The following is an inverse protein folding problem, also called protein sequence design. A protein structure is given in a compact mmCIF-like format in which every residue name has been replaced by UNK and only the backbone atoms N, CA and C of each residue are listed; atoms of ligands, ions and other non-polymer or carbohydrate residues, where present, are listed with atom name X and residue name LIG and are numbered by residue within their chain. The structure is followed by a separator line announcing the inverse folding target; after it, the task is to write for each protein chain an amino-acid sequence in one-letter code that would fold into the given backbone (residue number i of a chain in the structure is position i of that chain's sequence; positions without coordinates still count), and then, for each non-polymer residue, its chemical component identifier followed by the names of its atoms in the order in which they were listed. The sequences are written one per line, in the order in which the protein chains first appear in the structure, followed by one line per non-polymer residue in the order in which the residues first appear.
data_IF_791608864324
#
_entry.id   IF_791608864324
#
_cell.length_a   1.000
_cell.length_b   1.000
_cell.length_c   1.000
_cell.angle_alpha   90.00
_cell.angle_beta   90.00
_cell.angle_gamma   90.00
#
_symmetry.space_group_name_H-M   'P 1'
#
loop_
_entity.id
_entity.type
_entity.pdbx_description
1 polymer ?
#
# COMPACT_ATOMS: atom_id res chain seq x y z
N UNK A 1 -33.82 -18.68 -29.81
CA UNK A 1 -34.08 -17.86 -29.04
C UNK A 1 -33.29 -18.03 -28.19
N UNK A 2 -32.13 -17.50 -27.93
CA UNK A 2 -31.16 -17.41 -26.46
C UNK A 2 -30.53 -15.79 -26.07
N UNK A 3 -31.27 -15.36 -25.45
CA UNK A 3 -30.97 -13.86 -24.68
C UNK A 3 -29.60 -14.48 -23.68
N UNK A 4 -28.53 -13.85 -24.66
CA UNK A 4 -26.88 -13.89 -23.74
C UNK A 4 -27.60 -12.49 -23.32
N UNK A 5 -27.61 -12.43 -21.59
CA UNK A 5 -27.87 -11.20 -20.95
C UNK A 5 -26.10 -11.04 -20.61
N UNK A 6 -25.76 -10.07 -21.56
CA UNK A 6 -24.56 -9.01 -21.42
C UNK A 6 -24.37 -8.14 -19.85
N UNK A 7 -23.50 -9.47 -19.19
CA UNK A 7 -23.39 -8.63 -18.21
C UNK A 7 -22.53 -7.79 -18.51
N UNK A 8 -21.94 -6.01 -17.74
CA UNK A 8 -21.46 -4.87 -18.29
C UNK A 8 -19.96 -5.37 -18.80
N UNK A 9 -20.05 -4.36 -19.82
CA UNK A 9 -19.20 -4.48 -20.73
C UNK A 9 -17.63 -4.31 -20.08
N UNK A 10 -16.95 -5.40 -20.43
CA UNK A 10 -15.41 -5.54 -20.53
C UNK A 10 -15.38 -4.32 -21.37
N UNK A 11 -14.28 -3.49 -21.13
CA UNK A 11 -14.03 -2.91 -22.19
C UNK A 11 -12.74 -2.98 -23.14
N UNK A 12 -12.70 -3.65 -24.40
CA UNK A 12 -11.79 -4.07 -25.16
C UNK A 12 -10.79 -3.21 -25.49
N UNK A 13 -9.99 -3.50 -24.48
CA UNK A 13 -8.86 -2.62 -24.66
C UNK A 13 -7.99 -2.65 -26.02
N UNK A 14 -7.64 -2.41 -26.80
CA UNK A 14 -6.17 -2.44 -27.86
C UNK A 14 -4.89 -2.97 -27.34
N UNK A 15 -4.54 -3.83 -27.69
CA UNK A 15 -2.70 -4.10 -27.51
C UNK A 15 -1.97 -2.64 -27.27
N UNK A 16 -1.68 -1.67 -27.94
CA UNK A 16 -1.18 -0.42 -27.56
C UNK A 16 -1.67 -0.25 -26.32
N UNK A 17 -3.24 -0.03 -25.70
CA UNK A 17 -3.51 0.79 -24.54
C UNK A 17 -3.10 -0.23 -23.37
N UNK A 18 -3.76 -1.41 -23.32
CA UNK A 18 -3.19 -2.39 -22.83
C UNK A 18 -1.43 -2.03 -22.48
N UNK A 19 -0.91 -2.13 -23.50
CA UNK A 19 0.78 -1.81 -23.06
C UNK A 19 0.92 -0.39 -22.40
N UNK A 20 0.37 0.76 -22.92
CA UNK A 20 0.55 2.39 -22.08
C UNK A 20 -0.05 2.37 -21.01
N UNK A 21 -1.12 1.50 -20.67
CA UNK A 21 -1.77 1.35 -19.23
C UNK A 21 -0.47 0.87 -18.61
N UNK A 22 -0.14 -0.58 -19.11
CA UNK A 22 1.37 -1.50 -17.80
C UNK A 22 2.33 -0.30 -17.88
N UNK A 23 2.92 0.41 -18.28
CA UNK A 23 4.10 1.57 -18.80
C UNK A 23 3.40 2.28 -17.73
N UNK A 24 2.02 2.97 -17.41
CA UNK A 24 1.67 3.73 -16.86
C UNK A 24 2.04 4.33 -15.38
N UNK A 25 1.68 2.17 -15.07
CA UNK A 25 1.55 1.94 -13.80
C UNK A 25 3.09 1.77 -13.75
N UNK A 26 3.70 0.79 -13.77
CA UNK A 26 5.27 1.00 -14.08
C UNK A 26 5.75 2.05 -13.87
N UNK A 27 5.54 3.42 -14.50
CA UNK A 27 5.97 4.90 -14.07
C UNK A 27 5.91 5.16 -13.23
N UNK A 28 4.99 4.80 -12.57
CA UNK A 28 4.23 5.53 -10.99
C UNK A 28 4.99 4.55 -10.20
N UNK A 29 5.08 3.30 -10.36
CA UNK A 29 5.89 2.07 -9.32
C UNK A 29 7.45 2.92 -8.82
N UNK A 30 7.52 3.41 -9.94
CA UNK A 30 9.46 3.43 -10.34
C UNK A 30 9.06 5.08 -9.38
N UNK A 31 8.27 5.84 -9.81
CA UNK A 31 8.19 7.41 -9.38
C UNK A 31 7.94 7.48 -7.86
N UNK A 32 6.69 6.48 -7.00
CA UNK A 32 7.04 6.29 -5.65
C UNK A 32 8.17 5.58 -4.96
N UNK A 33 9.13 5.21 -5.81
CA UNK A 33 10.78 4.60 -5.38
C UNK A 33 11.82 5.79 -5.33
N UNK A 34 11.69 6.33 -6.56
CA UNK A 34 12.76 7.38 -6.76
C UNK A 34 12.63 8.85 -6.50
N UNK A 35 13.36 8.89 -5.44
CA UNK A 35 13.45 10.54 -4.70
C UNK A 35 13.47 11.82 -5.69
N UNK A 36 14.51 11.22 -6.57
CA UNK A 36 14.98 12.32 -7.65
C UNK A 36 14.41 12.61 -8.50
N UNK A 37 13.50 12.35 -8.79
CA UNK A 37 12.21 12.49 -10.01
C UNK A 37 11.66 13.57 -9.98
N UNK A 38 11.89 14.52 -11.24
CA UNK A 38 11.39 16.21 -11.13
C UNK A 38 9.64 15.94 -10.58
N UNK A 39 9.05 17.20 -9.52
CA UNK A 39 8.01 16.59 -9.19
C UNK A 39 6.90 17.10 -10.38
N UNK A 40 7.41 17.53 -11.41
CA UNK A 40 6.30 17.82 -12.59
C UNK A 40 6.22 16.45 -13.56
N UNK A 41 7.21 15.65 -13.30
CA UNK A 41 7.11 14.36 -13.62
C UNK A 41 6.33 13.61 -13.20
N UNK A 42 6.36 13.10 -11.68
CA UNK A 42 5.67 12.87 -10.82
C UNK A 42 3.43 12.94 -11.18
N UNK A 43 3.84 14.62 -11.20
CA UNK A 43 2.13 15.10 -11.16
C UNK A 43 1.82 14.25 -13.08
N UNK A 44 2.90 15.16 -13.93
CA UNK A 44 2.07 14.06 -15.06
C UNK A 44 2.07 12.47 -15.03
N UNK A 45 2.78 11.61 -14.60
CA UNK A 45 2.40 10.31 -13.78
C UNK A 45 1.27 10.01 -13.24
N UNK A 46 0.78 10.74 -12.30
CA UNK A 46 -0.04 10.81 -11.32
C UNK A 46 -1.47 11.14 -12.16
N UNK A 47 -1.44 11.75 -13.12
CA UNK A 47 -2.64 11.88 -13.81
C UNK A 47 -2.80 11.15 -14.96
N UNK A 48 -1.51 10.53 -15.59
CA UNK A 48 -2.22 9.30 -16.67
C UNK A 48 -2.64 8.25 -15.80
N UNK A 49 -1.99 8.12 -14.60
CA UNK A 49 -2.24 7.02 -13.50
C UNK A 49 -3.89 6.92 -13.63
N UNK A 50 -4.42 7.93 -12.92
CA UNK A 50 -5.81 8.45 -12.69
C UNK A 50 -6.78 8.64 -14.16
N UNK A 51 -6.11 8.45 -14.92
CA UNK A 51 -6.68 8.67 -16.47
C UNK A 51 -7.40 7.02 -16.36
N UNK A 52 -6.09 6.45 -16.48
CA UNK A 52 -6.34 4.65 -16.61
C UNK A 52 -7.10 4.24 -15.49
N UNK A 53 -7.11 4.79 -14.18
CA UNK A 53 -8.26 4.11 -13.10
C UNK A 53 -9.73 4.32 -13.76
N UNK A 54 -9.82 5.27 -14.19
CA UNK A 54 -11.56 5.95 -14.70
C UNK A 54 -11.63 5.02 -16.23
N UNK A 55 -10.37 3.99 -16.72
CA UNK A 55 -11.09 3.10 -17.99
C UNK A 55 -10.85 2.04 -17.26
N UNK A 56 -10.05 1.38 -16.68
CA UNK A 56 -9.92 0.50 -16.04
C UNK A 56 -9.98 0.24 -14.58
N UNK A 57 -11.02 0.32 -14.04
CA UNK A 57 -11.17 0.45 -12.13
C UNK A 57 -10.50 -0.97 -11.89
N UNK A 58 -11.34 -2.34 -12.37
CA UNK A 58 -11.07 -3.33 -12.13
C UNK A 58 -9.49 -4.02 -11.93
N UNK A 59 -8.79 -3.60 -13.03
CA UNK A 59 -7.26 -3.55 -12.82
C UNK A 59 -6.86 -2.87 -11.99
N UNK A 60 -7.05 -1.41 -11.84
CA UNK A 60 -6.27 -1.01 -10.79
C UNK A 60 -6.66 -1.03 -9.16
N UNK A 61 -7.73 -1.73 -8.79
CA UNK A 61 -8.12 -2.26 -7.52
C UNK A 61 -7.52 -3.44 -7.42
N UNK A 62 -7.60 -4.47 -8.32
CA UNK A 62 -6.87 -5.95 -8.37
C UNK A 62 -5.28 -5.53 -8.56
N UNK A 63 -4.52 -4.79 -8.30
CA UNK A 63 -2.92 -4.15 -8.88
C UNK A 63 -2.71 -3.76 -7.67
N UNK A 64 -3.45 -2.59 -6.98
CA UNK A 64 -3.55 -1.68 -5.88
C UNK A 64 -3.63 -2.63 -4.61
N UNK A 65 -4.83 -3.37 -4.53
CA UNK A 65 -4.63 -4.61 -3.32
C UNK A 65 -4.03 -5.42 -3.17
N UNK A 66 -3.27 -5.71 -3.88
CA UNK A 66 -2.38 -7.20 -4.56
C UNK A 66 -0.97 -6.81 -3.71
N UNK A 67 -0.70 -5.91 -4.43
CA UNK A 67 0.43 -5.22 -4.26
C UNK A 67 0.47 -4.59 -2.07
N UNK A 68 -0.51 -4.29 -1.94
CA UNK A 68 -0.41 -3.82 -0.84
C UNK A 68 -0.75 -5.23 0.27
N UNK A 69 -1.43 -6.49 -0.12
CA UNK A 69 -1.61 -6.94 0.51
C UNK A 69 -0.33 -7.96 0.80
N UNK A 70 0.64 -8.33 -0.25
CA UNK A 70 1.90 -8.50 -0.61
C UNK A 70 3.29 -7.98 0.58
N UNK A 71 2.63 -6.65 0.47
CA UNK A 71 3.78 -5.77 0.84
C UNK A 71 3.40 -6.33 2.93
N UNK A 72 2.06 -5.73 3.36
CA UNK A 72 1.20 -6.35 4.09
C UNK A 72 2.07 -7.68 4.99
N UNK A 73 2.19 -8.66 4.27
CA UNK A 73 2.15 -9.72 4.55
C UNK A 73 3.47 -10.03 4.92
N UNK A 74 4.50 -9.34 4.57
CA UNK A 74 6.06 -9.26 4.60
C UNK A 74 6.42 -8.77 5.88
N UNK A 75 6.04 -7.86 6.37
CA UNK A 75 5.85 -7.13 8.02
C UNK A 75 6.15 -7.94 8.60
N UNK A 76 6.88 -7.55 9.71
CA UNK A 76 7.25 -8.43 10.95
C UNK A 76 5.67 -9.02 12.09
N UNK A 77 5.41 -10.06 12.38
CA UNK A 77 4.27 -10.48 12.96
C UNK A 77 3.83 -9.73 13.96
N UNK A 78 4.32 -9.09 14.77
CA UNK A 78 4.68 -7.94 15.89
C UNK A 78 4.12 -6.72 15.71
N UNK A 79 4.33 -6.28 14.16
CA UNK A 79 4.01 -5.02 13.45
C UNK A 79 2.37 -5.00 13.56
N UNK A 80 2.00 -3.99 14.09
CA UNK A 80 0.77 -3.06 14.37
C UNK A 80 0.10 -3.11 12.62
N UNK A 81 0.61 -2.87 11.98
CA UNK A 81 0.56 -2.58 10.23
C UNK A 81 0.30 -4.01 9.73
N UNK A 82 0.71 -4.81 10.13
CA UNK A 82 0.47 -6.11 9.77
C UNK A 82 -0.86 -6.79 10.09
N UNK A 83 -1.67 -6.56 10.40
CA UNK A 83 -3.03 -6.78 11.41
C UNK A 83 -3.58 -5.13 11.82
N UNK A 84 -4.21 -4.16 11.03
CA UNK A 84 -4.28 -2.88 11.07
C UNK A 84 -6.30 -2.93 11.43
N UNK A 85 -6.25 -2.63 13.12
CA UNK A 85 -7.60 -2.52 13.61
C UNK A 85 -8.40 -1.01 12.58
N UNK A 86 -9.47 -1.51 12.60
CA UNK A 86 -10.79 -0.59 12.44
C UNK A 86 -10.64 1.35 12.80
N UNK A 87 -10.09 1.49 13.61
CA UNK A 87 -9.40 3.24 13.26
C UNK A 87 -8.02 3.29 13.20
N UNK A 88 -6.92 2.23 12.30
CA UNK A 88 -6.20 2.80 11.85
C UNK A 88 -5.39 3.57 10.78
N UNK A 89 -4.52 4.84 10.96
CA UNK A 89 -4.28 5.66 9.87
C UNK A 89 -4.25 6.93 10.26
N UNK A 90 -4.92 6.89 11.94
CA UNK A 90 -4.20 8.30 12.17
C UNK A 90 -3.07 8.69 12.96
N UNK A 91 -2.87 9.39 13.22
CA UNK A 91 -1.44 10.45 13.31
C UNK A 91 -1.07 9.34 14.61
N UNK A 92 -1.97 9.10 15.35
CA UNK A 92 -1.08 8.03 17.00
C UNK A 92 -1.28 6.98 16.01
N UNK A 93 -1.76 6.00 15.40
CA UNK A 93 -1.55 4.69 14.85
C UNK A 93 -0.31 4.45 14.05
N UNK A 94 -0.04 5.65 13.28
CA UNK A 94 0.92 5.88 11.60
C UNK A 94 2.13 6.06 12.56
N UNK A 95 2.16 6.68 13.91
CA UNK A 95 3.74 6.71 14.45
C UNK A 95 4.15 5.48 15.66
N UNK A 96 3.05 4.74 15.99
CA UNK A 96 3.17 3.31 16.93
C UNK A 96 4.60 2.62 16.87
N UNK A 97 5.69 3.00 15.73
CA UNK A 97 6.63 2.01 15.82
C UNK A 97 7.95 3.36 15.95
N UNK A 98 7.71 4.23 16.16
CA UNK A 98 8.95 5.27 16.23
C UNK A 98 9.25 6.45 17.58
N UNK A 99 8.03 6.03 18.33
CA UNK A 99 7.71 7.28 19.53
C UNK A 99 6.58 6.28 20.82
N UNK A 100 7.11 6.91 21.90
CA UNK A 100 5.96 6.86 22.89
C UNK A 100 5.78 8.27 23.03
N UNK A 101 4.44 8.78 22.62
CA UNK A 101 3.45 9.71 22.95
C UNK A 101 3.87 10.89 24.75
N UNK A 102 4.31 11.70 24.60
CA UNK A 102 3.89 11.92 25.87
C UNK A 102 2.75 13.22 25.99
N UNK A 103 1.77 12.99 26.95
CA UNK A 103 0.21 13.57 26.78
C UNK A 103 0.48 15.02 26.83
N UNK A 104 1.50 15.92 26.97
CA UNK A 104 1.50 17.21 26.67
C UNK A 104 1.56 17.86 24.87
N UNK A 105 1.95 16.83 24.12
CA UNK A 105 2.21 17.32 22.73
C UNK A 105 1.20 17.53 21.89
N UNK A 106 1.40 18.95 21.51
CA UNK A 106 0.43 19.63 20.57
C UNK A 106 0.67 18.52 18.75
N UNK A 107 0.04 17.73 18.90
CA UNK A 107 0.10 17.29 17.57
C UNK A 107 -0.17 18.12 16.09
N UNK A 108 0.40 19.33 16.16
CA UNK A 108 -0.13 19.62 14.87
C UNK A 108 0.64 19.28 13.40
N UNK A 109 0.20 19.25 12.65
CA UNK A 109 0.65 18.78 10.99
C UNK A 109 1.93 19.56 11.10
N UNK A 110 1.99 20.60 10.96
CA UNK A 110 3.67 21.93 11.07
C UNK A 110 4.46 21.13 11.90
N UNK A 111 3.96 21.08 13.06
CA UNK A 111 5.10 19.94 14.29
C UNK A 111 5.61 18.60 13.03
N UNK A 112 4.85 17.88 12.77
CA UNK A 112 4.89 16.57 11.81
C UNK A 112 5.96 16.44 10.66
N UNK A 113 5.65 17.91 10.22
CA UNK A 113 6.54 18.11 8.90
C UNK A 113 7.64 18.59 9.28
N UNK A 114 8.38 18.73 10.42
CA UNK A 114 9.55 18.92 11.00
C UNK A 114 10.30 17.56 11.71
N UNK A 115 9.52 16.53 11.98
CA UNK A 115 10.12 15.19 11.76
C UNK A 115 10.30 14.68 11.01
N UNK A 116 11.89 14.53 10.52
CA UNK A 116 12.06 13.30 9.08
C UNK A 116 11.20 12.12 9.13
N UNK A 117 11.23 11.69 10.80
CA UNK A 117 10.79 10.48 10.73
C UNK A 117 9.14 10.02 10.38
N UNK A 118 8.50 11.16 10.87
CA UNK A 118 7.34 11.61 10.83
C UNK A 118 6.67 12.11 9.32
N UNK A 119 7.60 13.10 8.87
CA UNK A 119 7.30 13.50 7.68
C UNK A 119 6.40 13.19 6.34
N UNK A 120 6.72 11.80 6.30
CA UNK A 120 5.88 10.88 4.77
C UNK A 120 4.58 10.48 5.73
N UNK A 121 3.94 10.52 6.61
CA UNK A 121 2.48 10.38 7.20
C UNK A 121 2.04 11.45 8.15
N UNK A 122 2.67 12.54 7.73
CA UNK A 122 1.95 14.09 8.04
C UNK A 122 0.24 14.34 7.25
N UNK A 123 0.10 13.66 6.44
CA UNK A 123 -1.39 13.44 5.74
C UNK A 123 -2.13 12.38 6.30
N UNK A 124 -2.80 12.23 7.25
CA UNK A 124 -3.92 10.62 7.87
C UNK A 124 -4.29 10.11 6.60
N UNK A 125 -4.15 8.63 6.75
CA UNK A 125 -5.20 8.18 5.94
C UNK A 125 -6.48 8.41 5.51
N UNK A 126 -7.17 8.63 4.41
CA UNK A 126 -8.36 8.94 4.53
C UNK A 126 -9.24 7.41 5.01
N UNK A 127 -10.25 7.51 5.48
CA UNK A 127 -11.19 6.70 6.17
C UNK A 127 -11.18 5.91 5.59
N UNK A 128 -12.10 5.89 4.25
CA UNK A 128 -12.09 4.76 3.08
C UNK A 128 -10.60 4.03 2.62
N UNK A 129 -9.86 4.84 2.67
CA UNK A 129 -8.41 4.20 2.44
C UNK A 129 -8.18 3.30 3.60
N UNK A 130 -7.65 3.34 5.20
CA UNK A 130 -7.69 2.83 5.83
C UNK A 130 -8.68 1.57 6.17
N UNK A 131 -9.93 1.51 6.15
CA UNK A 131 -11.07 0.15 5.80
C UNK A 131 -10.23 -0.62 4.47
N UNK A 132 -10.17 -0.09 3.59
CA UNK A 132 -9.23 -1.06 2.43
C UNK A 132 -7.84 -1.52 2.86
N UNK A 133 -7.09 -0.66 3.58
CA UNK A 133 -5.90 -1.03 3.86
C UNK A 133 -5.85 -2.22 4.87
N UNK A 134 -7.18 -2.06 5.98
CA UNK A 134 -7.62 -2.95 7.01
C UNK A 134 -7.57 -4.37 6.81
N UNK A 135 -8.71 -4.38 5.19
CA UNK A 135 -9.26 -5.30 4.09
C UNK A 135 -8.16 -6.09 3.56
N UNK A 136 -7.00 -4.90 3.46
CA UNK A 136 -5.69 -5.76 2.56
C UNK A 136 -4.79 -7.27 3.60
N UNK A 137 -4.77 -6.69 4.70
CA UNK A 137 -4.46 -7.18 5.94
C UNK A 137 -4.84 -9.33 5.99
N UNK A 138 -5.96 -8.98 5.51
CA UNK A 138 -6.67 -10.39 5.51
C UNK A 138 -6.36 -11.21 4.14
N UNK A 139 -6.48 -10.35 3.32
CA UNK A 139 -6.02 -11.02 1.83
C UNK A 139 -6.28 -9.75 0.78
N UNK A 140 -5.43 -10.05 -0.42
CA UNK A 140 -5.65 -8.93 -1.72
C UNK A 140 -7.13 -9.23 -2.05
N UNK A 141 -7.90 -10.40 -1.94
CA UNK A 141 -9.72 -10.61 -2.65
C UNK A 141 -10.12 -9.47 -1.16
N UNK A 142 -9.82 -9.56 -0.08
CA UNK A 142 -10.81 -8.84 0.75
C UNK A 142 -10.54 -7.60 0.55
N UNK A 143 -9.16 -6.76 0.51
CA UNK A 143 -8.88 -5.49 -0.50
C UNK A 143 -10.03 -5.69 -1.34
N UNK A 144 -9.60 -6.33 -2.80
CA UNK A 144 -10.31 -5.77 -3.85
C UNK A 144 -11.86 -5.69 -3.53
N UNK A 145 -12.85 -6.25 -2.26
CA UNK A 145 -13.97 -6.67 -1.99
C UNK A 145 -13.80 -4.83 -1.59
N UNK A 146 -13.26 -4.60 -0.67
CA UNK A 146 -13.54 -3.50 0.20
C UNK A 146 -13.28 -2.01 -0.92
N UNK A 147 -12.19 -2.63 -1.34
CA UNK A 147 -12.30 -1.32 -2.52
C UNK A 147 -13.20 -0.46 -3.54
N UNK A 148 -13.87 -1.93 -4.37
CA UNK A 148 -15.10 -2.18 -5.10
C UNK A 148 -16.03 -1.64 -4.32
N UNK A 149 -16.57 -1.70 -3.13
CA UNK A 149 -17.72 -1.50 -2.04
C UNK A 149 -17.53 -0.02 -1.89
N UNK A 150 -16.28 0.06 -1.70
CA UNK A 150 -16.32 1.91 -1.72
C UNK A 150 -16.15 2.44 -2.86
N UNK A 151 -16.09 2.45 -3.84
CA UNK A 151 -16.09 3.17 -5.04
C UNK A 151 -17.84 2.84 -5.80
N UNK A 152 -18.30 1.56 -5.03
CA UNK A 152 -19.67 1.53 -5.30
C UNK A 152 -20.44 2.80 -4.63
N UNK A 153 -20.37 2.93 -3.15
CA UNK A 153 -20.73 3.79 -2.37
C UNK A 153 -20.58 5.42 -2.83
N UNK A 154 -19.43 5.50 -3.44
CA UNK A 154 -19.21 7.11 -4.37
C UNK A 154 -20.45 7.51 -4.65
N UNK A 155 -20.75 8.44 -4.53
CA UNK A 155 -22.27 9.31 -5.50
C UNK A 155 -21.45 9.81 -6.38
N UNK A 156 -20.38 10.20 -6.00
CA UNK A 156 -20.05 10.96 -7.75
C UNK A 156 -18.34 10.70 -7.30
N UNK A 157 -17.67 11.55 -8.39
CA UNK A 157 -15.79 11.16 -8.39
C UNK A 157 -15.35 9.65 -8.01
N UNK A 158 -16.23 8.92 -8.30
CA UNK A 158 -16.40 7.13 -7.78
C UNK A 158 -14.55 7.09 -8.57
N UNK A 159 -14.09 7.43 -9.24
CA UNK A 159 -12.80 7.16 -10.46
C UNK A 159 -11.45 7.75 -9.40
N UNK A 160 -11.67 9.04 -9.29
CA UNK A 160 -11.12 9.76 -8.34
C UNK A 160 -10.78 9.14 -6.65
N UNK A 161 -12.08 8.61 -6.94
CA UNK A 161 -12.41 7.72 -4.97
C UNK A 161 -11.45 6.49 -5.17
N UNK A 162 -11.18 6.17 -6.11
CA UNK A 162 -10.64 4.49 -6.31
C UNK A 162 -9.46 4.95 -7.02
N UNK A 163 -8.98 5.77 -7.63
CA UNK A 163 -6.92 6.46 -7.57
C UNK A 163 -6.63 6.83 -5.99
N UNK A 164 -7.55 7.49 -5.19
CA UNK A 164 -6.81 8.02 -4.26
C UNK A 164 -6.89 6.99 -3.33
N UNK A 165 -7.52 5.89 -3.27
CA UNK A 165 -7.37 4.84 -2.03
C UNK A 165 -6.28 4.31 -2.30
N UNK A 166 -6.48 3.83 -3.90
CA UNK A 166 -5.56 2.75 -4.47
C UNK A 166 -3.99 3.47 -4.61
N UNK A 167 -3.62 4.89 -4.57
CA UNK A 167 -2.55 5.20 -4.40
C UNK A 167 -2.11 5.26 -2.73
N UNK A 168 -3.25 5.65 -1.70
CA UNK A 168 -2.79 5.61 -0.51
C UNK A 168 -2.61 4.68 0.02
N UNK A 169 -2.87 3.38 0.20
CA UNK A 169 -2.63 2.07 0.73
C UNK A 169 -1.46 1.76 -0.22
N UNK A 170 -1.29 1.72 -1.37
CA UNK A 170 0.43 1.69 -1.98
C UNK A 170 1.10 2.10 -1.17
N UNK A 171 1.60 3.39 -0.93
CA UNK A 171 1.94 4.51 -0.21
C UNK A 171 2.15 4.68 0.74
N UNK A 172 1.26 4.01 1.21
CA UNK A 172 1.75 3.49 3.21
C UNK A 172 2.12 2.46 3.32
N UNK A 173 1.98 1.50 3.00
CA UNK A 173 2.33 0.03 3.29
C UNK A 173 4.09 -0.09 2.32
N UNK A 174 4.38 0.58 1.00
CA UNK A 174 5.91 1.14 0.95
C UNK A 174 6.47 1.63 1.85
N UNK A 175 5.51 3.03 2.54
CA UNK A 175 6.81 3.81 3.74
C UNK A 175 7.00 2.73 4.67
N UNK A 176 5.93 1.97 5.53
CA UNK A 176 6.26 0.97 6.34
C UNK A 176 7.49 -0.13 6.07
N UNK A 177 7.47 -0.39 5.33
CA UNK A 177 8.32 -1.35 4.62
C UNK A 177 9.71 -0.87 4.43
N UNK A 178 9.93 0.14 4.28
CA UNK A 178 10.52 1.17 3.98
C UNK A 178 11.58 1.17 5.41
N UNK A 179 10.85 1.23 6.87
CA UNK A 179 10.88 2.02 8.13
C UNK A 179 11.87 0.77 8.75
N UNK A 180 11.82 -0.37 7.73
CA UNK A 180 12.76 -1.96 8.59
C UNK A 180 14.32 -1.84 7.61
N UNK A 181 13.89 -2.01 6.93
CA UNK A 181 14.83 -2.26 5.47
C UNK A 181 15.79 -1.19 4.81
N UNK A 182 15.19 0.10 5.28
CA UNK A 182 15.53 1.33 4.65
C UNK A 182 15.47 1.73 2.71
N UNK A 183 16.02 2.76 2.03
CA UNK A 183 15.51 3.25 0.98
C UNK A 183 15.79 2.23 0.12
N UNK A 184 16.79 1.19 -0.20
CA UNK A 184 17.47 0.25 -1.33
C UNK A 184 16.89 -0.28 -1.00
N UNK A 185 15.62 -1.17 -0.49
CA UNK A 185 14.75 -2.20 -0.68
C UNK A 185 13.76 -2.94 -1.61
N UNK A 186 14.36 -3.65 -2.51
CA UNK A 186 13.95 -3.56 -4.20
C UNK A 186 12.95 -4.92 -3.87
N UNK A 187 12.25 -5.18 -2.83
CA UNK A 187 11.18 -6.02 -2.87
C UNK A 187 9.82 -5.09 -3.45
N UNK A 188 9.72 -4.28 -2.73
CA UNK A 188 8.20 -3.47 -2.86
C UNK A 188 8.06 -3.10 -3.85
N UNK A 189 9.07 -2.16 -5.06
CA UNK A 189 9.36 -2.36 -6.63
C UNK A 189 8.79 -3.32 -7.55
N UNK A 190 9.55 -4.52 -6.85
CA UNK A 190 9.54 -5.78 -7.47
C UNK A 190 8.44 -6.49 -7.29
N UNK A 191 7.65 -6.04 -6.53
CA UNK A 191 5.90 -6.98 -6.73
C UNK A 191 5.11 -6.14 -7.36
N UNK A 192 5.02 -4.57 -7.04
CA UNK A 192 4.65 -3.79 -8.38
C UNK A 192 4.50 -4.07 -9.90
N UNK A 193 5.86 -4.37 -10.17
CA UNK A 193 6.05 -4.88 -11.50
C UNK A 193 5.38 -6.15 -11.74
N UNK A 194 5.41 -7.21 -10.92
CA UNK A 194 4.62 -8.67 -10.59
C UNK A 194 3.53 -8.70 -10.55
N UNK A 195 2.70 -7.59 -9.70
CA UNK A 195 1.11 -7.22 -10.14
C UNK A 195 0.51 -6.80 -11.41
N UNK A 196 1.19 -6.58 -12.20
CA UNK A 196 1.08 -5.50 -13.51
C UNK A 196 0.86 -7.13 -14.38
N UNK A 197 1.27 -8.02 -14.45
CA UNK A 197 0.21 -9.15 -15.02
C UNK A 197 -0.66 -9.83 -14.11
N UNK A 198 -0.35 -10.11 -12.83
CA UNK A 198 -1.67 -10.76 -12.33
C UNK A 198 -2.96 -9.85 -11.95
N UNK A 199 -3.18 -8.35 -11.90
CA UNK A 199 -4.23 -7.55 -11.77
C UNK A 199 -4.53 -7.93 -13.57
N UNK A 200 -3.86 -8.19 -14.65
CA UNK A 200 -4.40 -8.62 -15.83
C UNK A 200 -5.07 -9.75 -15.59
N UNK A 201 -4.65 -10.61 -15.28
CA UNK A 201 -5.32 -11.70 -15.01
C UNK A 201 -6.78 -12.14 -14.07
N UNK A 202 -6.51 -10.89 -13.09
CA UNK A 202 -7.98 -11.12 -12.62
C UNK A 202 -8.71 -9.84 -13.40
N UNK A 203 -8.25 -9.10 -13.96
CA UNK A 203 -9.40 -8.51 -14.83
C UNK A 203 -9.99 -9.54 -16.21
N UNK A 204 -9.20 -10.31 -16.48
CA UNK A 204 -9.75 -11.45 -17.78
C UNK A 204 -10.86 -12.30 -16.83
N UNK A 205 -10.47 -12.86 -15.58
CA UNK A 205 -11.43 -13.60 -14.62
C UNK A 205 -10.79 -14.74 -14.72
N UNK A 206 -9.48 -14.76 -14.22
CA UNK A 206 -8.38 -16.14 -14.26
C UNK A 206 -8.08 -16.29 -12.76
N UNK A 207 -7.80 -16.87 -12.38
CA UNK A 207 -6.59 -17.54 -11.07
C UNK A 207 -5.84 -16.46 -10.88
N UNK A 208 -5.61 -15.60 -10.25
CA UNK A 208 -4.36 -15.13 -9.56
C UNK A 208 -3.52 -16.36 -9.20
N UNK A 209 -2.01 -16.60 -9.73
CA UNK A 209 -1.33 -17.67 -9.31
C UNK A 209 -1.18 -17.75 -8.11
N UNK A 210 -1.29 -18.42 -7.49
CA UNK A 210 -0.86 -19.14 -5.99
C UNK A 210 0.90 -19.06 -5.53
N UNK A 211 1.28 -19.48 -6.83
CA UNK A 211 3.29 -20.00 -6.84
C UNK A 211 3.47 -18.90 -6.79
N UNK A 212 3.34 -17.71 -7.18
CA UNK A 212 4.93 -16.59 -7.87
C UNK A 212 5.05 -15.40 -6.82
N UNK A 213 4.23 -15.50 -5.70
CA UNK A 213 4.61 -14.66 -4.83
C UNK A 213 4.70 -15.00 -3.31
N UNK A 214 5.46 -16.29 -3.62
CA UNK A 214 5.82 -17.13 -1.92
C UNK A 214 6.83 -15.84 -0.88
N UNK A 215 6.52 -15.14 -0.36
CA UNK A 215 7.29 -13.90 0.42
C UNK A 215 8.62 -15.01 0.65
N UNK A 216 8.49 -16.29 1.35
CA UNK A 216 9.48 -17.40 1.85
C UNK A 216 10.78 -17.50 0.96
N UNK A 217 9.66 -17.35 -0.45
CA UNK A 217 10.84 -18.01 -1.93
C UNK A 217 12.09 -16.15 -2.00
N UNK A 218 11.00 -15.07 -1.73
CA UNK A 218 12.04 -13.82 -1.88
C UNK A 218 12.78 -13.92 -0.60
N UNK A 219 12.56 -14.31 0.01
CA UNK A 219 13.40 -14.29 1.34
C UNK A 219 13.67 -12.63 2.36
N UNK A 220 12.34 -12.20 1.95
CA UNK A 220 11.62 -11.21 2.09
C UNK A 220 10.74 -10.53 3.43
N UNK A 221 10.58 -11.85 3.84
CA UNK A 221 9.85 -11.67 5.06
C UNK A 221 10.60 -10.71 6.00
N UNK A 222 10.17 -9.68 6.82
CA UNK A 222 10.73 -9.28 8.29
C UNK A 222 10.36 -10.03 9.04
N UNK A 223 11.42 -9.74 10.03
CA UNK A 223 11.39 -10.84 11.26
C UNK A 223 10.68 -10.09 12.74
N UNK A 224 10.18 -10.22 13.90
CA UNK A 224 10.11 -9.46 15.11
C UNK A 224 10.77 -9.32 15.64
N UNK A 225 12.53 -9.61 15.55
CA UNK A 225 13.44 -9.07 15.63
C UNK A 225 13.72 -8.13 14.99
N UNK A 226 13.42 -7.59 13.69
CA UNK A 226 13.73 -6.32 13.29
C UNK A 226 12.58 -5.10 13.62
N UNK A 227 11.52 -5.75 14.03
CA UNK A 227 10.09 -4.77 14.95
C UNK A 227 10.83 -4.43 15.93
N UNK A 228 11.92 -5.53 17.05
CA UNK A 228 12.77 -4.97 18.30
C UNK A 228 13.29 -3.81 18.08
N UNK A 229 14.34 -3.63 17.16
CA UNK A 229 15.20 -3.56 16.65
C UNK A 229 14.75 -1.64 15.88
N UNK A 230 14.12 -1.57 15.20
CA UNK A 230 13.00 -0.29 14.65
C UNK A 230 12.09 0.40 15.92
N UNK A 231 11.74 -0.22 16.67
CA UNK A 231 10.83 0.30 17.84
C UNK A 231 12.05 0.76 18.82
N UNK A 232 12.89 0.57 18.74
CA UNK A 232 13.74 0.45 20.28
C UNK A 232 13.34 -0.23 21.64
N UNK A 233 12.92 -1.29 21.27
CA UNK A 233 12.51 -2.10 22.12
C UNK A 233 13.83 -3.04 22.90
N UNK A 234 13.22 -3.45 23.89
CA UNK A 234 14.62 -4.40 24.71
C UNK A 234 13.97 -6.04 24.26
N UNK A 235 15.50 -6.37 24.50
CA UNK A 235 16.16 -7.47 23.58
C UNK A 235 15.34 -8.68 24.98
N UNK A 236 14.56 -9.59 24.40
CA UNK A 236 13.53 -10.43 25.38
C UNK A 236 14.98 -11.17 26.05
N UNK A 237 15.64 -11.33 25.90
CA UNK A 237 17.09 -12.30 25.74
C UNK A 237 17.68 -11.36 27.12
N UNK A 238 18.17 -10.07 26.63
CA UNK A 238 18.53 -9.40 28.14
C UNK A 238 17.91 -9.62 29.03
N UNK A 239 18.74 -10.33 30.21
CA UNK A 239 18.00 -9.84 31.59
C UNK A 239 18.23 -8.15 32.07
N UNK A 240 17.24 -7.70 32.33
CA UNK A 240 16.68 -6.55 32.67
C UNK A 240 17.76 -6.27 33.94
N UNK A 241 18.79 -5.35 33.18
CA UNK A 241 19.85 -4.82 33.18
C UNK A 241 19.77 -3.84 34.23
N UNK A 242 20.06 -4.01 35.95
CA UNK A 242 19.82 -3.27 36.74
C UNK A 242 20.80 -1.53 36.50
N UNK A 243 20.05 -0.45 36.91
CA UNK A 243 20.90 0.85 36.87
C UNK A 243 22.31 0.53 36.83
N UNK A 244 22.40 1.33 35.53
CA UNK A 244 24.06 1.61 35.34
C UNK A 244 23.75 3.34 35.90
N UNK A 245 23.69 3.42 37.39
CA UNK A 245 24.48 4.42 37.84
C UNK A 245 25.27 5.17 37.35
N UNK A 246 25.71 6.46 36.78
CA UNK A 246 26.53 7.06 36.15
C UNK A 246 27.22 7.36 35.20
#
# INVERSE_FOLDING_TARGET
MHERRLMGGIMDLTREEATSRRRTFAQWAGAAHEPLLPLSTRVDIDRRLREWTRRTPTFTIAWATGVTATILDTLPPSDPWRAPHSGFGTFRDAADVTFTPDDEDDWSRDRMLLDLGLAAITDPLPPGAAGVLAACAAGAEDGQFALTEARRQATSRRDAVTSDIAQAIVLWSLWRRRAYVGPDDEFPLSMMYAWLSYAQAVEDGEPVPHEVIDPDIFTAALTDEDYRLAAGLPDPDEPFGGHRDI
#
